data_IF_036277149329
#
_entry.id   IF_036277149329
#
_cell.length_a   1.000
_cell.length_b   1.000
_cell.length_c   1.000
_cell.angle_alpha   90.00
_cell.angle_beta   90.00
_cell.angle_gamma   90.00
#
_symmetry.space_group_name_H-M   'P 1'
#
loop_
_entity.id
_entity.type
_entity.pdbx_description
1 polymer ?
#
# COMPACT_ATOMS: atom_id res chain seq x y z
N UNK A 1 48.48 7.73 21.71
CA UNK A 1 47.84 6.69 20.43
C UNK A 1 46.44 6.18 20.82
N UNK A 2 46.04 5.59 21.86
CA UNK A 2 44.83 5.53 22.51
C UNK A 2 43.34 6.54 22.05
N UNK A 3 43.64 7.59 22.49
CA UNK A 3 42.70 8.52 21.93
C UNK A 3 42.38 9.43 20.88
N UNK A 4 43.30 8.76 19.78
CA UNK A 4 43.24 8.80 18.25
C UNK A 4 42.55 7.83 17.23
N UNK A 5 42.18 6.78 18.22
CA UNK A 5 41.53 5.37 17.95
C UNK A 5 39.88 6.01 18.34
N UNK A 6 39.73 6.64 19.17
CA UNK A 6 38.11 6.49 19.89
C UNK A 6 37.39 7.76 18.78
N UNK A 7 38.02 8.54 17.95
CA UNK A 7 37.39 9.75 17.22
C UNK A 7 37.14 9.36 15.80
N UNK A 8 37.75 7.89 15.44
CA UNK A 8 37.37 7.14 14.46
C UNK A 8 36.49 6.54 14.64
N UNK A 9 35.66 5.83 15.83
CA UNK A 9 34.88 5.00 15.81
C UNK A 9 33.31 5.60 16.40
N UNK A 10 33.57 6.89 16.58
CA UNK A 10 32.62 7.66 16.83
C UNK A 10 31.67 8.44 15.37
N UNK A 11 33.17 8.48 14.36
CA UNK A 11 32.31 9.31 13.09
C UNK A 11 31.52 7.84 11.73
N UNK A 12 32.25 6.72 12.30
CA UNK A 12 31.45 5.73 11.54
C UNK A 12 29.76 5.49 11.50
N UNK A 13 29.05 6.07 12.80
CA UNK A 13 28.16 5.30 12.75
C UNK A 13 26.93 6.24 12.73
N UNK A 14 27.33 7.81 12.13
CA UNK A 14 26.29 8.39 11.14
C UNK A 14 25.78 8.08 9.59
N UNK A 15 26.60 6.87 9.46
CA UNK A 15 25.85 6.76 8.02
C UNK A 15 24.50 5.46 7.29
N UNK A 16 24.44 5.41 8.71
CA UNK A 16 22.81 4.12 8.78
C UNK A 16 21.93 4.40 8.47
N UNK A 17 21.27 5.75 8.28
CA UNK A 17 19.69 6.30 8.52
C UNK A 17 19.55 6.53 7.14
N UNK A 18 19.66 6.14 6.07
CA UNK A 18 18.81 6.21 4.73
C UNK A 18 17.67 5.20 4.64
N UNK A 19 16.91 5.70 5.87
CA UNK A 19 15.46 4.89 5.56
C UNK A 19 14.99 5.64 4.43
N UNK A 20 14.84 4.73 3.24
CA UNK A 20 14.17 4.73 2.36
C UNK A 20 12.78 4.50 1.90
N UNK A 21 11.84 5.82 2.10
CA UNK A 21 11.14 5.65 2.12
C UNK A 21 10.61 5.81 0.28
N UNK A 22 10.15 4.44 0.29
CA UNK A 22 9.83 4.45 -1.41
C UNK A 22 8.89 5.67 -1.74
N UNK A 23 9.30 6.44 -2.94
CA UNK A 23 8.50 7.19 -3.79
C UNK A 23 7.72 6.89 -4.19
N UNK A 24 5.93 7.12 -3.81
CA UNK A 24 5.02 6.67 -4.75
C UNK A 24 4.29 7.97 -5.40
N UNK A 25 4.09 7.69 -6.55
CA UNK A 25 3.83 8.93 -7.41
C UNK A 25 2.32 8.64 -8.60
N UNK A 26 1.73 8.82 -8.53
CA UNK A 26 0.36 8.08 -9.43
C UNK A 26 0.56 9.42 -10.43
N UNK A 27 0.47 9.21 -11.75
CA UNK A 27 0.64 9.95 -12.88
C UNK A 27 0.16 9.15 -14.12
N UNK A 28 -1.24 10.07 -14.42
CA UNK A 28 -2.10 9.49 -15.81
C UNK A 28 -2.12 8.15 -15.51
N UNK A 29 -3.18 7.90 -14.68
CA UNK A 29 -3.66 6.43 -14.00
C UNK A 29 -2.71 5.38 -14.01
N UNK A 30 -0.94 5.96 -14.09
CA UNK A 30 0.06 4.71 -13.41
C UNK A 30 0.36 5.31 -12.58
N UNK A 31 0.47 3.84 -11.58
CA UNK A 31 1.30 4.26 -10.34
C UNK A 31 2.84 3.83 -10.66
N UNK A 32 3.46 4.72 -9.83
CA UNK A 32 5.06 4.55 -10.48
C UNK A 32 5.32 4.49 -8.73
N UNK A 33 6.51 3.30 -8.81
CA UNK A 33 7.36 2.97 -7.01
C UNK A 33 8.68 3.42 -7.23
N UNK A 34 9.48 4.20 -6.55
CA UNK A 34 11.12 4.52 -6.62
C UNK A 34 10.79 4.90 -8.26
N UNK A 35 9.82 5.60 -9.05
CA UNK A 35 9.93 6.06 -10.25
C UNK A 35 10.09 4.80 -11.17
N UNK A 36 9.78 3.61 -11.15
CA UNK A 36 9.58 2.46 -12.30
C UNK A 36 8.29 2.73 -12.18
N UNK A 37 7.42 2.74 -13.50
CA UNK A 37 6.31 1.95 -13.38
C UNK A 37 5.82 0.63 -13.06
N UNK A 38 4.27 0.93 -12.19
CA UNK A 38 4.85 -0.75 -10.89
C UNK A 38 3.02 -1.31 -11.43
N UNK A 39 1.92 -0.59 -11.72
CA UNK A 39 0.65 -0.59 -11.87
C UNK A 39 -0.12 0.62 -13.06
N UNK A 40 -1.11 0.03 -13.27
CA UNK A 40 -2.74 0.66 -14.22
C UNK A 40 -3.43 0.82 -13.32
N UNK A 41 -4.00 2.21 -12.94
CA UNK A 41 -5.24 2.46 -12.32
C UNK A 41 -6.76 2.69 -13.66
N UNK A 42 -7.83 2.08 -13.42
CA UNK A 42 -8.85 2.54 -13.94
C UNK A 42 -10.26 2.25 -13.17
N UNK A 43 -11.10 2.61 -13.94
CA UNK A 43 -12.29 2.49 -13.35
C UNK A 43 -12.91 4.11 -12.72
N UNK A 44 -13.83 4.86 -11.53
CA UNK A 44 -13.93 5.63 -11.65
C UNK A 44 -14.04 6.50 -10.18
N UNK A 45 -14.85 7.30 -9.56
CA UNK A 45 -14.69 7.74 -8.08
C UNK A 45 -14.81 6.72 -7.40
N UNK A 46 -16.21 5.76 -7.42
CA UNK A 46 -16.53 5.03 -6.31
C UNK A 46 -15.70 3.45 -6.65
N UNK A 47 -15.34 3.04 -7.94
CA UNK A 47 -15.00 1.72 -7.68
C UNK A 47 -13.34 1.97 -8.77
N UNK A 48 -12.08 1.54 -8.18
CA UNK A 48 -10.77 1.82 -8.52
C UNK A 48 -10.22 0.46 -8.80
N UNK A 49 -9.98 0.46 -9.81
CA UNK A 49 -9.24 -0.88 -10.43
C UNK A 49 -7.56 -0.99 -10.39
N UNK A 50 -7.12 -1.84 -9.51
CA UNK A 50 -5.30 -1.38 -9.96
C UNK A 50 -4.92 -3.16 -10.94
N UNK A 51 -4.09 -2.54 -11.68
CA UNK A 51 -4.04 -3.78 -12.86
C UNK A 51 -2.31 -4.01 -12.86
N UNK A 52 -1.76 -5.24 -13.31
CA UNK A 52 -0.45 -5.07 -13.68
C UNK A 52 -0.20 -4.41 -15.19
N UNK A 53 1.19 -4.36 -15.12
CA UNK A 53 1.41 -3.64 -17.26
C UNK A 53 1.32 -4.75 -17.99
N UNK A 54 0.25 -5.82 -17.59
CA UNK A 54 0.07 -6.87 -18.70
C UNK A 54 -1.53 -6.42 -19.26
N UNK A 55 -2.40 -5.39 -18.01
CA UNK A 55 -3.64 -5.61 -17.92
C UNK A 55 -4.30 -6.67 -17.19
N UNK A 56 -3.94 -7.62 -16.16
CA UNK A 56 -3.88 -8.51 -15.71
C UNK A 56 -4.59 -7.55 -14.07
N UNK A 57 -6.15 -7.64 -13.88
CA UNK A 57 -6.73 -7.02 -12.68
C UNK A 57 -5.88 -7.73 -11.63
N UNK A 58 -5.17 -7.05 -10.33
CA UNK A 58 -4.43 -7.56 -9.49
C UNK A 58 -5.61 -7.41 -7.54
N UNK A 59 -6.09 -6.24 -7.31
CA UNK A 59 -7.12 -5.59 -6.66
C UNK A 59 -8.19 -4.33 -7.15
N UNK A 60 -8.90 -4.30 -6.43
CA UNK A 60 -9.45 -3.17 -6.75
C UNK A 60 -10.22 -2.71 -5.36
N UNK A 61 -10.36 -1.21 -5.43
CA UNK A 61 -10.36 -0.16 -4.08
C UNK A 61 -12.16 0.22 -4.67
N UNK A 62 -13.27 -0.04 -3.64
CA UNK A 62 -14.80 0.62 -3.34
C UNK A 62 -15.12 1.56 -2.57
N UNK A 63 -15.23 2.99 -2.57
CA UNK A 63 -16.03 3.49 -2.12
C UNK A 63 -17.23 3.40 -1.47
N UNK A 64 -17.70 3.05 -0.26
CA UNK A 64 -19.33 2.83 -0.03
C UNK A 64 -19.97 3.35 0.88
N UNK A 65 -21.17 3.81 0.22
CA UNK A 65 -21.77 5.03 1.32
C UNK A 65 -23.19 4.18 1.52
N UNK A 66 -23.52 3.14 2.52
CA UNK A 66 -24.57 2.37 2.31
C UNK A 66 -25.94 2.91 3.46
N UNK A 67 -25.44 4.49 3.38
CA UNK A 67 -26.98 5.00 3.69
C UNK A 67 -26.58 6.69 4.20
N UNK A 68 -27.26 7.08 4.12
CA UNK A 68 -27.09 8.95 4.62
C UNK A 68 -26.80 9.20 6.50
N UNK A 69 -26.74 7.74 6.93
CA UNK A 69 -26.50 7.75 8.29
C UNK A 69 -25.37 7.18 8.98
N UNK A 70 -24.61 5.86 7.58
CA UNK A 70 -23.65 5.31 7.68
C UNK A 70 -22.22 6.05 6.80
N UNK A 71 -21.43 6.07 7.89
CA UNK A 71 -20.17 6.90 7.55
C UNK A 71 -19.35 6.23 5.91
N UNK A 72 -18.82 7.05 5.23
CA UNK A 72 -18.04 6.02 4.46
C UNK A 72 -17.24 5.44 4.62
N UNK A 73 -17.44 4.21 4.19
CA UNK A 73 -16.28 3.00 4.58
C UNK A 73 -15.54 2.58 2.96
N UNK A 74 -14.58 2.25 3.07
CA UNK A 74 -13.59 1.55 1.78
C UNK A 74 -13.39 -0.37 2.29
N UNK A 75 -14.10 -1.06 0.96
CA UNK A 75 -13.50 -2.12 0.75
C UNK A 75 -12.54 -2.40 -0.44
N UNK A 76 -11.55 -3.05 -0.22
CA UNK A 76 -10.55 -3.36 -0.60
C UNK A 76 -10.60 -5.08 -0.92
N UNK A 77 -10.65 -5.47 -2.30
CA UNK A 77 -10.53 -6.96 -3.19
C UNK A 77 -9.27 -7.38 -3.57
N UNK A 78 -8.72 -8.34 -3.15
CA UNK A 78 -7.69 -9.03 -3.81
C UNK A 78 -7.74 -9.97 -4.90
N UNK A 79 -7.87 -10.11 -5.99
CA UNK A 79 -8.55 -11.08 -7.11
C UNK A 79 -7.81 -12.89 -6.78
N UNK A 80 -6.19 -12.79 -6.69
CA UNK A 80 -5.53 -14.20 -7.05
C UNK A 80 -5.70 -15.30 -5.69
N UNK A 81 -5.84 -14.09 -4.46
CA UNK A 81 -5.85 -14.97 -3.36
C UNK A 81 -7.10 -15.04 -2.53
N UNK A 82 -8.53 -14.37 -2.93
CA UNK A 82 -10.11 -14.16 -3.14
C UNK A 82 -9.93 -13.78 -1.19
N UNK A 83 -8.71 -12.77 -1.19
CA UNK A 83 -9.35 -12.05 -0.11
C UNK A 83 -9.80 -10.40 0.41
N UNK A 84 -10.87 -10.40 1.30
CA UNK A 84 -11.37 -8.86 0.96
C UNK A 84 -10.96 -8.53 2.13
N UNK A 85 -10.75 -6.98 2.73
CA UNK A 85 -11.16 -6.15 3.86
C UNK A 85 -11.97 -5.18 3.27
N UNK A 86 -12.85 -4.68 5.19
CA UNK A 86 -13.15 -3.11 4.87
C UNK A 86 -13.06 -2.59 5.89
N UNK A 87 -12.82 -1.16 5.76
CA UNK A 87 -12.33 -0.24 7.03
C UNK A 87 -13.28 0.97 6.39
N UNK A 88 -13.79 1.08 8.01
CA UNK A 88 -14.32 2.57 8.25
C UNK A 88 -13.34 3.70 9.00
N UNK A 89 -12.68 2.82 9.73
CA UNK A 89 -11.95 3.86 11.22
C UNK A 89 -10.67 4.46 9.80
N UNK A 90 -10.28 3.72 8.77
CA UNK A 90 -9.12 4.37 8.30
C UNK A 90 -9.29 3.93 6.35
N UNK A 91 -9.95 5.24 6.47
CA UNK A 91 -10.53 5.49 4.29
C UNK A 91 -9.39 5.38 3.78
N UNK A 92 -9.07 4.53 3.04
CA UNK A 92 -8.33 4.01 2.11
C UNK A 92 -8.33 4.76 0.54
N UNK A 93 -7.76 5.79 0.14
CA UNK A 93 -7.24 6.77 -1.27
C UNK A 93 -6.80 6.08 -1.87
N UNK A 94 -6.66 6.32 -3.31
CA UNK A 94 -6.11 5.64 -4.20
C UNK A 94 -3.98 5.42 -3.71
N UNK A 95 -3.85 6.53 -3.51
CA UNK A 95 -2.31 6.53 -3.02
C UNK A 95 -2.13 5.70 -1.87
N UNK A 96 -2.69 5.98 -1.10
CA UNK A 96 -2.95 5.37 0.62
C UNK A 96 -2.83 4.45 0.35
N UNK A 97 -3.54 3.32 0.04
CA UNK A 97 -3.50 1.87 -0.27
C UNK A 97 -2.53 1.62 -0.65
N UNK A 98 -1.71 2.14 -2.02
CA UNK A 98 -0.41 1.67 -2.59
C UNK A 98 0.73 2.09 -1.25
N UNK A 99 0.53 3.40 -0.54
CA UNK A 99 1.44 3.62 0.27
C UNK A 99 1.64 2.11 1.08
N UNK A 100 0.19 1.85 1.66
CA UNK A 100 0.75 1.04 3.01
C UNK A 100 0.87 -0.06 2.51
N UNK A 101 0.61 -0.90 1.13
CA UNK A 101 0.63 -1.85 0.55
C UNK A 101 2.32 -2.20 0.60
N UNK A 102 3.12 -0.78 -0.01
CA UNK A 102 4.78 -0.83 -0.53
C UNK A 102 5.11 -0.90 1.04
N UNK A 103 4.45 0.01 2.18
CA UNK A 103 5.70 -0.12 3.67
C UNK A 103 5.40 -1.32 4.20
N UNK A 104 4.19 -1.52 3.85
CA UNK A 104 4.00 -3.42 4.51
C UNK A 104 4.87 -4.96 4.06
N UNK A 105 5.42 -4.24 2.62
CA UNK A 105 6.29 -5.37 2.26
C UNK A 105 5.21 -6.13 1.00
N UNK A 106 3.83 -5.49 1.36
CA UNK A 106 2.52 -6.87 0.71
C UNK A 106 3.10 -6.75 -0.85
N UNK A 107 3.21 -4.97 -1.23
CA UNK A 107 3.14 -4.57 -2.88
C UNK A 107 5.13 -4.64 -3.05
N UNK A 108 5.94 -5.72 -3.72
CA UNK A 108 7.40 -5.41 -3.53
C UNK A 108 7.49 -6.41 -5.18
N UNK A 109 8.47 -5.02 -5.58
CA UNK A 109 8.83 -4.98 -7.29
C UNK A 109 7.38 -5.54 -8.17
N UNK A 110 6.34 -4.59 -7.75
CA UNK A 110 5.20 -4.70 -8.41
C UNK A 110 4.23 -5.85 -8.71
N UNK A 111 4.81 -6.72 -7.41
CA UNK A 111 3.63 -7.67 -7.17
C UNK A 111 3.52 -8.11 -5.90
N UNK A 112 2.06 -8.42 -5.71
CA UNK A 112 2.05 -8.51 -4.49
C UNK A 112 2.22 -10.18 -3.22
N UNK A 113 2.57 -10.18 -2.54
CA UNK A 113 3.50 -11.44 -1.55
C UNK A 113 2.16 -11.44 -0.76
N UNK A 114 2.04 -12.92 -1.22
CA UNK A 114 0.60 -13.67 -0.86
C UNK A 114 1.01 -13.41 1.18
N UNK A 115 2.09 -14.06 1.56
CA UNK A 115 2.14 -14.44 2.99
C UNK A 115 1.65 -13.01 3.32
N UNK A 116 2.38 -11.90 3.00
CA UNK A 116 1.85 -10.66 3.12
C UNK A 116 0.80 -10.09 3.41
N UNK A 117 0.13 -10.44 2.42
CA UNK A 117 -1.79 -10.04 2.10
C UNK A 117 -2.42 -10.29 3.06
N UNK A 118 -2.03 -11.76 3.53
CA UNK A 118 -3.00 -12.05 4.30
C UNK A 118 -2.90 -11.31 5.76
N UNK A 119 -1.48 -11.21 6.31
CA UNK A 119 -1.36 -10.29 7.36
C UNK A 119 -1.94 -8.69 6.99
N UNK A 120 -1.92 -8.43 5.88
CA UNK A 120 -2.23 -7.10 5.41
C UNK A 120 -4.06 -6.83 5.59
N UNK A 121 -4.48 -8.16 5.10
CA UNK A 121 -6.00 -8.23 5.54
C UNK A 121 -6.69 -8.58 6.80
N UNK A 122 -5.90 -8.88 8.02
CA UNK A 122 -6.15 -8.86 9.01
C UNK A 122 -5.71 -7.64 9.65
N UNK A 123 -4.61 -6.86 9.59
CA UNK A 123 -4.62 -5.51 10.09
C UNK A 123 -5.74 -4.69 10.14
N UNK A 124 -6.05 -4.55 8.84
CA UNK A 124 -6.93 -3.77 8.68
C UNK A 124 -8.85 -3.74 7.77
N UNK A 125 -8.70 -4.79 8.26
CA UNK A 125 -10.05 -5.77 7.89
C UNK A 125 -11.20 -5.32 9.91
N UNK A 126 -11.77 -4.26 9.39
CA UNK A 126 -12.89 -3.85 10.66
C UNK A 126 -14.15 -4.82 10.84
N UNK A 127 -14.36 -5.73 9.15
CA UNK A 127 -15.82 -6.20 9.32
C UNK A 127 -16.81 -5.58 9.07
N UNK A 128 -16.71 -4.47 8.89
CA UNK A 128 -17.82 -2.97 8.54
C UNK A 128 -19.49 -3.68 8.25
N UNK A 129 -19.19 -4.93 7.27
CA UNK A 129 -20.52 -5.52 6.52
C UNK A 129 -20.98 -6.43 6.89
N UNK A 130 -20.59 -7.14 8.65
CA UNK A 130 -20.48 -8.11 9.10
C UNK A 130 -21.32 -7.53 10.34
N UNK A 131 -20.88 -6.30 10.67
CA UNK A 131 -21.81 -5.61 11.85
C UNK A 131 -23.36 -5.07 12.13
#
# INVERSE_FOLDING_TARGET
MKKRILVIITMSVFFVSFVNAQKIKIKKNTVYVDGKECLKISGDSNNVSFSDMSGNELFFLKFIHNSPYVSLYTKVTFFEEDMSFTSSSYVFTKKLLIKKLVSDGTLKDCKLISEKLKRFVQKYDENVEMN
#
